data_IF_339718441440
#
_entry.id   IF_339718441440
#
_cell.length_a   1.000
_cell.length_b   1.000
_cell.length_c   1.000
_cell.angle_alpha   90.00
_cell.angle_beta   90.00
_cell.angle_gamma   90.00
#
_symmetry.space_group_name_H-M   'P 1'
#
loop_
_entity.id
_entity.type
_entity.pdbx_description
1 polymer ?
#
# COMPACT_ATOMS: atom_id res chain seq x y z
N UNK A 1 1.86 -19.06 8.01
CA UNK A 1 1.78 -18.50 9.31
C UNK A 1 2.91 -18.12 9.93
N UNK A 2 3.08 -16.72 10.90
CA UNK A 2 4.62 -16.57 11.63
C UNK A 2 4.44 -16.86 12.68
N UNK A 3 4.90 -18.11 13.24
CA UNK A 3 5.19 -18.28 14.07
C UNK A 3 6.39 -17.45 15.69
N UNK A 4 5.91 -18.19 16.65
CA UNK A 4 6.47 -16.96 18.03
C UNK A 4 8.09 -17.26 17.45
N UNK A 5 8.70 -17.88 17.04
CA UNK A 5 10.28 -18.40 16.88
C UNK A 5 10.82 -17.39 15.66
N UNK A 6 9.97 -17.25 14.67
CA UNK A 6 10.28 -15.86 13.85
C UNK A 6 9.61 -14.43 13.86
N UNK A 7 8.91 -14.05 14.66
CA UNK A 7 7.85 -12.92 14.80
C UNK A 7 9.10 -12.19 15.65
N UNK A 8 9.79 -12.28 16.28
CA UNK A 8 11.38 -11.59 16.48
C UNK A 8 11.82 -10.93 15.31
N UNK A 9 12.13 -11.60 13.86
CA UNK A 9 12.54 -11.05 12.80
C UNK A 9 11.15 -9.80 12.10
N UNK A 10 10.31 -10.20 12.41
CA UNK A 10 9.86 -9.40 11.81
C UNK A 10 8.98 -7.83 12.31
N UNK A 11 9.14 -8.36 14.16
CA UNK A 11 8.94 -7.15 14.84
C UNK A 11 10.44 -5.96 14.38
N UNK A 12 11.87 -6.61 14.20
CA UNK A 12 12.84 -6.06 14.10
C UNK A 12 12.89 -5.44 12.70
N UNK A 13 12.27 -5.75 11.73
CA UNK A 13 12.16 -4.80 10.01
C UNK A 13 11.34 -3.99 10.46
N UNK A 14 9.60 -4.69 10.91
CA UNK A 14 8.82 -3.22 11.43
C UNK A 14 9.18 -1.98 12.18
N UNK A 15 10.32 -2.47 13.12
CA UNK A 15 10.79 -1.10 14.16
C UNK A 15 11.83 -0.63 13.36
N UNK A 16 12.83 -1.15 12.31
CA UNK A 16 14.18 -0.65 12.10
C UNK A 16 13.25 0.12 10.61
N UNK A 17 11.89 -0.23 9.81
CA UNK A 17 11.27 0.30 8.64
C UNK A 17 10.90 1.83 9.77
N UNK A 18 10.15 2.20 11.07
CA UNK A 18 9.45 3.10 11.39
C UNK A 18 10.57 4.05 11.74
N UNK A 19 11.13 3.54 12.15
CA UNK A 19 12.57 4.35 12.74
C UNK A 19 13.28 5.39 11.87
N UNK A 20 13.59 4.75 10.69
CA UNK A 20 13.90 5.09 9.34
C UNK A 20 13.38 5.92 8.89
N UNK A 21 11.66 5.40 8.48
CA UNK A 21 10.82 6.79 7.98
C UNK A 21 10.82 7.89 9.17
N UNK A 22 10.81 7.84 9.95
CA UNK A 22 10.63 9.13 11.15
C UNK A 22 12.04 9.25 10.72
N UNK A 23 13.12 9.28 10.64
CA UNK A 23 14.23 9.89 10.54
C UNK A 23 14.56 10.69 9.35
N UNK A 24 13.79 10.72 8.19
CA UNK A 24 13.49 11.33 7.19
C UNK A 24 12.22 11.68 6.92
N UNK A 25 11.43 11.96 8.13
CA UNK A 25 9.74 12.76 7.70
C UNK A 25 9.08 12.37 7.85
N UNK A 26 8.48 10.86 7.42
CA UNK A 26 7.44 10.12 6.86
C UNK A 26 7.00 9.87 8.07
N UNK A 27 5.76 10.37 8.12
CA UNK A 27 4.23 9.73 8.77
C UNK A 27 3.81 8.12 8.40
N UNK A 28 3.51 7.69 9.46
CA UNK A 28 2.29 6.39 9.47
C UNK A 28 1.55 6.61 8.80
N UNK A 29 0.71 6.06 7.57
CA UNK A 29 -1.03 5.85 7.28
C UNK A 29 -1.50 4.60 7.18
N UNK A 30 -2.58 4.95 7.80
CA UNK A 30 -3.27 3.18 7.48
C UNK A 30 -4.62 3.61 6.83
N UNK A 31 -4.83 2.49 6.04
CA UNK A 31 -6.45 2.35 5.05
C UNK A 31 -7.09 1.22 5.22
N UNK A 32 -8.15 1.35 4.91
CA UNK A 32 -8.73 -0.41 4.64
C UNK A 32 -8.05 -1.37 3.95
N UNK A 33 -8.84 -2.71 4.29
CA UNK A 33 -8.22 -3.61 3.30
C UNK A 33 -9.04 -3.54 2.35
N UNK A 34 -10.18 -3.26 2.56
CA UNK A 34 -11.44 -3.54 0.97
C UNK A 34 -11.11 -2.27 0.43
N UNK A 35 -10.79 -2.06 -0.58
CA UNK A 35 -11.39 -1.11 -1.22
C UNK A 35 -11.97 -0.79 -2.21
N UNK A 36 -13.37 -0.17 -3.25
CA UNK A 36 -14.02 -0.11 -4.03
C UNK A 36 -13.20 -0.84 -5.18
N UNK A 37 -13.09 -1.59 -6.31
CA UNK A 37 -12.57 -1.95 -7.61
C UNK A 37 -12.03 -1.08 -8.46
N UNK A 38 -12.73 -0.17 -8.58
CA UNK A 38 -12.49 1.08 -9.31
C UNK A 38 -11.68 1.83 -9.04
N UNK A 39 -11.43 1.72 -7.75
CA UNK A 39 -9.51 2.81 -7.21
C UNK A 39 -8.25 1.75 -7.69
N UNK A 40 -8.27 0.85 -8.11
CA UNK A 40 -7.37 -0.16 -8.41
C UNK A 40 -7.33 0.21 -9.92
N UNK A 41 -8.58 -0.10 -10.80
CA UNK A 41 -8.85 0.35 -12.22
C UNK A 41 -8.39 1.26 -13.05
N UNK A 42 -8.65 2.76 -12.52
CA UNK A 42 -8.33 3.71 -12.52
C UNK A 42 -7.10 4.06 -12.09
N UNK A 43 -6.22 3.43 -11.04
CA UNK A 43 -5.31 4.18 -10.81
C UNK A 43 -3.79 3.18 -11.17
N UNK A 44 -4.01 1.89 -11.58
CA UNK A 44 -3.05 1.14 -11.70
C UNK A 44 -3.23 0.56 -13.70
N UNK A 45 -4.55 1.30 -14.08
CA UNK A 45 -5.09 0.85 -15.11
C UNK A 45 -5.58 -0.39 -15.60
N UNK A 46 -6.36 -0.61 -16.50
CA UNK A 46 -7.43 -1.56 -17.33
C UNK A 46 -6.44 -2.85 -17.70
N UNK A 47 -5.38 -2.53 -17.95
CA UNK A 47 -4.57 -3.13 -18.94
C UNK A 47 -3.45 -4.07 -18.14
N UNK A 48 -2.98 -3.86 -16.79
CA UNK A 48 -2.18 -4.82 -16.05
C UNK A 48 -2.75 -5.91 -15.47
N UNK A 49 -1.72 -6.96 -15.71
CA UNK A 49 -2.22 -8.00 -14.84
C UNK A 49 -2.52 -8.26 -13.77
N UNK A 50 -2.50 -7.31 -12.94
CA UNK A 50 -2.64 -7.20 -11.70
C UNK A 50 -4.29 -7.35 -11.01
N UNK A 51 -4.65 -6.00 -11.88
CA UNK A 51 -6.28 -5.69 -12.10
C UNK A 51 -6.75 -6.96 -12.90
N UNK A 52 -6.22 -7.30 -13.92
CA UNK A 52 -7.08 -8.34 -14.40
C UNK A 52 -7.66 -9.70 -13.90
N UNK A 53 -6.41 -10.20 -13.52
CA UNK A 53 -6.13 -11.32 -12.83
C UNK A 53 -6.04 -12.52 -11.96
N UNK A 54 -5.28 -11.04 -10.58
CA UNK A 54 -5.03 -10.95 -9.68
C UNK A 54 -5.59 -10.65 -8.36
N UNK A 55 -6.43 -10.06 -8.69
CA UNK A 55 -7.20 -9.14 -7.30
C UNK A 55 -8.53 -10.01 -6.90
N UNK A 56 -8.64 -10.13 -5.58
CA UNK A 56 -9.50 -11.05 -4.89
C UNK A 56 -10.88 -9.86 -4.75
N UNK A 57 -11.84 -9.81 -6.20
CA UNK A 57 -13.21 -9.28 -5.77
C UNK A 57 -13.86 -10.12 -5.47
N UNK A 58 -15.23 -9.30 -4.77
CA UNK A 58 -16.10 -9.73 -4.03
C UNK A 58 -17.53 -8.84 -4.63
N UNK A 59 -18.68 -9.33 -4.56
CA UNK A 59 -19.69 -8.21 -4.52
C UNK A 59 -20.37 -8.23 -3.33
N UNK A 60 -20.39 -6.93 -2.96
CA UNK A 60 -20.40 -6.55 -1.52
C UNK A 60 -22.21 -6.44 -1.67
N UNK A 61 -22.71 -7.10 -0.19
CA UNK A 61 -24.65 -7.73 0.07
C UNK A 61 -25.46 -6.29 -1.13
N UNK A 62 -24.84 -4.85 -1.01
CA UNK A 62 -25.94 -3.68 -1.26
C UNK A 62 -25.19 -2.92 -2.16
N UNK A 63 -23.76 -3.10 -2.69
CA UNK A 63 -22.75 -1.74 -3.05
C UNK A 63 -22.55 -2.22 -4.25
N UNK A 64 -21.09 -1.24 -4.77
CA UNK A 64 -20.39 -1.97 -5.72
C UNK A 64 -19.63 -3.36 -5.70
N UNK A 65 -19.07 -3.17 -6.80
CA UNK A 65 -17.79 -4.52 -5.86
C UNK A 65 -16.24 -4.27 -5.71
N UNK A 66 -16.17 -4.48 -4.28
CA UNK A 66 -15.03 -4.30 -3.43
C UNK A 66 -14.05 -5.27 -3.75
N UNK A 67 -12.72 -4.97 -3.50
CA UNK A 67 -11.81 -6.15 -3.73
C UNK A 67 -10.73 -5.70 -2.27
N UNK A 68 -9.90 -7.16 -2.20
CA UNK A 68 -8.54 -6.96 -1.48
C UNK A 68 -7.48 -6.08 -2.04
N UNK A 69 -7.06 -5.29 -1.50
CA UNK A 69 -6.01 -4.25 -1.18
C UNK A 69 -5.10 -5.18 -2.06
N UNK A 70 -4.34 -4.94 -3.37
CA UNK A 70 -3.25 -5.68 -4.07
C UNK A 70 -1.99 -5.13 -3.91
N UNK A 71 -2.20 -3.85 -3.52
CA UNK A 71 -0.88 -3.25 -3.23
C UNK A 71 -1.65 -1.64 -2.56
N UNK A 72 -0.66 -0.91 -2.12
CA UNK A 72 -0.19 0.29 -1.35
C UNK A 72 -0.94 1.47 -2.12
N UNK A 73 -0.12 1.82 -2.89
CA UNK A 73 0.12 3.53 -3.51
C UNK A 73 -1.32 4.12 -3.70
N UNK A 74 -2.38 3.40 -4.56
CA UNK A 74 -4.09 3.49 -4.44
C UNK A 74 -4.36 3.91 -3.52
N UNK A 75 -4.31 2.78 -2.73
CA UNK A 75 -5.42 3.29 -1.11
C UNK A 75 -4.68 4.42 -0.66
N UNK A 76 -3.36 5.01 -0.86
CA UNK A 76 -2.73 6.01 0.22
C UNK A 76 -3.11 7.40 -0.98
N UNK A 77 -3.28 7.02 -2.34
CA UNK A 77 -3.48 8.45 -3.01
C UNK A 77 -5.14 8.89 -2.73
N UNK A 78 -6.22 7.77 -2.61
CA UNK A 78 -7.52 7.88 -2.10
C UNK A 78 -7.45 8.91 -0.78
N UNK A 79 -6.63 8.17 0.26
CA UNK A 79 -6.97 8.78 1.36
C UNK A 79 -6.68 10.54 1.29
N UNK A 80 -5.64 10.31 0.95
CA UNK A 80 -4.86 12.02 0.66
C UNK A 80 -6.37 13.12 0.33
N UNK A 81 -6.73 12.63 -0.79
CA UNK A 81 -7.72 13.31 -1.69
C UNK A 81 -8.85 13.31 -1.22
N UNK A 82 -9.64 12.07 -0.23
CA UNK A 82 -10.67 12.05 0.32
C UNK A 82 -10.65 12.89 1.55
N UNK A 83 -9.65 13.18 1.98
CA UNK A 83 -9.40 14.00 3.29
C UNK A 83 -9.03 15.56 3.21
N UNK A 84 -8.89 15.55 1.98
CA UNK A 84 -8.08 17.22 1.13
C UNK A 84 -6.88 17.49 1.86
N UNK A 85 -6.69 16.44 2.05
CA UNK A 85 -5.16 16.54 2.16
C UNK A 85 -3.94 17.57 1.05
N UNK A 86 -4.78 17.19 -0.36
CA UNK A 86 -4.03 18.16 -1.58
C UNK A 86 -3.19 19.92 -1.43
N UNK A 87 -4.35 20.39 -0.16
CA UNK A 87 -4.50 21.84 -0.02
C UNK A 87 -3.20 21.90 1.13
N UNK A 88 -2.65 20.61 2.28
CA UNK A 88 -1.74 20.96 2.98
C UNK A 88 -0.63 21.63 1.96
N UNK A 89 0.75 22.00 3.25
CA UNK A 89 2.27 21.93 2.92
C UNK A 89 3.07 20.84 2.00
N UNK A 90 3.14 21.56 1.05
CA UNK A 90 4.11 20.19 -0.10
C UNK A 90 5.90 20.24 0.39
N UNK A 91 6.46 18.84 0.56
CA UNK A 91 5.48 17.76 0.24
C UNK A 91 4.93 16.99 1.15
N UNK A 92 4.01 15.60 1.24
CA UNK A 92 3.40 15.34 1.83
C UNK A 92 4.08 13.71 1.93
N UNK A 93 4.79 13.59 2.83
CA UNK A 93 5.64 12.35 2.96
C UNK A 93 4.57 10.78 3.99
N UNK A 94 4.35 9.88 3.29
CA UNK A 94 3.74 9.00 4.52
C UNK A 94 4.42 7.60 4.23
N UNK A 95 4.63 6.90 5.17
CA UNK A 95 4.96 5.36 4.70
C UNK A 95 3.65 4.62 5.61
N UNK A 96 3.75 3.33 4.84
CA UNK A 96 2.53 2.22 5.56
C UNK A 96 3.52 0.74 5.88
N UNK A 97 3.04 -0.30 6.73
CA UNK A 97 3.16 -0.86 6.58
C UNK A 97 2.21 -2.30 6.68
N UNK A 98 1.63 -3.25 5.71
CA UNK A 98 0.14 -3.35 5.74
C UNK A 98 0.14 -5.15 4.94
N UNK A 99 -0.33 -5.72 5.01
CA UNK A 99 -0.65 -6.73 4.19
C UNK A 99 -1.39 -6.73 3.14
N UNK A 100 -0.60 -7.17 1.97
CA UNK A 100 -1.51 -7.21 0.42
C UNK A 100 -1.82 -8.61 0.01
N UNK A 101 -2.79 -8.24 -1.20
CA UNK A 101 -3.47 -9.88 -1.43
C UNK A 101 -3.50 -9.93 -2.91
N UNK A 102 -2.65 -11.33 -3.77
CA UNK A 102 -2.88 -11.70 -4.78
C UNK A 102 -3.15 -12.98 -5.41
N UNK A 103 -4.02 -13.09 -5.89
CA UNK A 103 -4.70 -14.41 -6.81
C UNK A 103 -3.32 -15.30 -7.74
N UNK A 104 -2.27 -14.82 -7.30
CA UNK A 104 -1.15 -15.87 -7.66
C UNK A 104 -0.69 -17.10 -7.55
N UNK A 105 -0.39 -17.61 -8.65
CA UNK A 105 0.01 -19.25 -8.27
C UNK A 105 1.37 -19.10 -7.38
N UNK A 106 0.74 -19.96 -5.86
CA UNK A 106 1.87 -19.92 -4.89
C UNK A 106 2.88 -20.59 -5.57
N UNK A 107 4.44 -20.09 -4.77
CA UNK A 107 5.58 -20.59 -4.97
C UNK A 107 6.60 -19.92 -4.32
N UNK A 108 7.83 -20.62 -3.97
CA UNK A 108 8.70 -20.23 -3.24
C UNK A 108 9.01 -18.80 -2.70
N UNK A 109 8.60 -17.65 -1.76
CA UNK A 109 8.59 -16.40 -2.02
C UNK A 109 7.44 -15.25 -2.22
N UNK A 110 6.59 -16.38 -2.88
CA UNK A 110 5.18 -15.66 -3.30
C UNK A 110 4.01 -16.25 -2.29
N UNK A 111 3.42 -15.83 -1.64
CA UNK A 111 2.20 -15.96 -1.22
C UNK A 111 1.12 -15.13 -1.70
N UNK A 112 -0.31 -15.52 -1.30
CA UNK A 112 -1.51 -15.12 -1.62
C UNK A 112 -1.44 -13.83 -0.81
N UNK A 113 -1.11 -14.12 0.40
CA UNK A 113 -1.09 -12.85 1.16
C UNK A 113 0.81 -12.57 1.27
N UNK A 114 0.57 -11.04 1.28
CA UNK A 114 1.64 -10.50 1.85
C UNK A 114 2.46 -9.36 2.33
N UNK A 115 3.20 -9.22 3.00
CA UNK A 115 2.90 -8.33 3.81
C UNK A 115 4.13 -6.41 2.55
N UNK A 116 3.75 -5.52 2.56
CA UNK A 116 4.55 -4.39 2.17
C UNK A 116 4.80 -3.56 3.22
N UNK A 117 5.73 -2.73 3.22
CA UNK A 117 6.77 -1.62 3.41
C UNK A 117 6.20 -0.84 2.44
N UNK A 118 5.77 0.51 2.58
CA UNK A 118 6.23 1.42 1.55
C UNK A 118 6.15 2.68 1.75
N UNK A 119 6.91 3.52 1.01
CA UNK A 119 6.90 5.21 1.08
C UNK A 119 6.27 6.29 -0.49
N UNK A 120 5.35 6.59 0.25
CA UNK A 120 4.81 7.78 -0.78
C UNK A 120 5.07 9.14 -0.66
N UNK A 121 5.54 9.65 -1.80
CA UNK A 121 5.76 11.37 -1.41
C UNK A 121 5.19 11.93 -2.70
N UNK A 122 4.16 13.03 -2.47
CA UNK A 122 3.27 13.84 -2.94
C UNK A 122 3.60 15.09 -2.96
N UNK A 123 3.57 16.36 -4.46
CA UNK A 123 3.75 17.22 -4.69
C UNK A 123 5.07 17.65 -4.92
N UNK A 124 6.26 16.89 -5.35
CA UNK A 124 7.31 17.51 -5.75
C UNK A 124 8.05 16.86 -6.68
N UNK A 125 8.32 17.63 -8.02
CA UNK A 125 8.61 17.15 -9.24
C UNK A 125 10.41 16.87 -8.96
N UNK A 126 11.21 17.32 -7.90
CA UNK A 126 12.42 17.08 -7.72
C UNK A 126 13.17 15.85 -7.62
N UNK A 127 14.26 15.25 -8.26
CA UNK A 127 15.18 13.91 -8.49
C UNK A 127 15.41 13.57 -6.90
N UNK A 128 15.76 14.36 -5.96
CA UNK A 128 16.05 14.62 -4.57
C UNK A 128 14.48 14.27 -3.98
N UNK A 129 13.50 14.36 -4.22
CA UNK A 129 12.47 13.78 -4.05
C UNK A 129 12.28 11.77 -3.61
N UNK A 130 12.91 11.65 -5.28
CA UNK A 130 12.73 10.38 -5.89
C UNK A 130 14.33 9.45 -4.98
N UNK A 131 15.70 10.28 -4.58
CA UNK A 131 16.61 9.65 -3.95
C UNK A 131 16.17 9.71 -2.74
N UNK A 132 15.10 10.71 -1.87
CA UNK A 132 14.87 10.42 -1.07
C UNK A 132 13.64 9.08 -0.16
N UNK A 133 12.96 8.69 -1.32
CA UNK A 133 12.00 7.55 -1.02
C UNK A 133 12.15 6.45 -1.01
N UNK A 134 13.64 6.15 -1.86
CA UNK A 134 14.69 5.15 -2.22
C UNK A 134 15.48 5.03 -0.81
#
# INVERSE_FOLDING_TARGET
DILPDKVAAWQYIEKTAREISAKYGFGEIRFPTFENIDLFQRGVGDTTDVVQKEMYTFVDRDGPSITLRPEGTAGVARAIIENGKCSDTMPLKYYYIISCFRHEKPQAGRSREFFQFGTEMFGSNSPASDATAI
#
